data_IF_961912010249
#
_entry.id   IF_961912010249
#
_cell.length_a   1.000
_cell.length_b   1.000
_cell.length_c   1.000
_cell.angle_alpha   90.00
_cell.angle_beta   90.00
_cell.angle_gamma   90.00
#
_symmetry.space_group_name_H-M   'P 1'
#
loop_
_entity.id
_entity.type
_entity.pdbx_description
1 polymer ?
#
# COMPACT_ATOMS: atom_id res chain seq x y z
N UNK A 1 6.69 -11.93 19.25
CA UNK A 1 6.76 -11.66 17.60
C UNK A 1 5.89 -12.85 17.78
N UNK A 2 4.60 -12.81 17.32
CA UNK A 2 3.82 -13.48 16.79
C UNK A 2 3.78 -14.94 15.87
N UNK A 3 3.34 -16.06 16.29
CA UNK A 3 3.84 -17.36 16.00
C UNK A 3 3.19 -17.14 14.49
N UNK A 4 3.55 -16.86 13.32
CA UNK A 4 3.27 -17.24 11.96
C UNK A 4 4.28 -18.69 11.80
N UNK A 5 5.51 -19.35 12.18
CA UNK A 5 6.02 -20.48 12.09
C UNK A 5 5.24 -21.41 12.18
N UNK A 6 5.49 -22.21 11.10
CA UNK A 6 4.20 -23.46 10.63
C UNK A 6 2.91 -22.85 9.95
N UNK A 7 2.59 -21.55 9.52
CA UNK A 7 1.28 -21.24 9.59
C UNK A 7 1.40 -20.74 7.74
N UNK A 8 0.60 -21.42 6.75
CA UNK A 8 0.53 -21.80 5.75
C UNK A 8 -0.32 -20.24 4.90
N UNK A 9 0.94 -19.34 4.42
CA UNK A 9 0.47 -17.84 4.28
C UNK A 9 0.21 -17.60 2.40
N UNK A 10 -0.72 -17.07 2.19
CA UNK A 10 -0.88 -16.64 0.91
C UNK A 10 -0.77 -15.19 0.88
N UNK A 11 -0.21 -14.77 -0.06
CA UNK A 11 -0.33 -13.07 -0.50
C UNK A 11 -0.64 -13.02 -1.86
N UNK A 12 -1.55 -12.42 -1.93
CA UNK A 12 -2.04 -11.42 -3.35
C UNK A 12 -1.53 -10.78 -3.87
N UNK A 13 -0.55 -10.16 -5.02
CA UNK A 13 -0.36 -9.19 -5.27
C UNK A 13 1.49 -9.11 -4.87
N UNK A 14 1.35 -10.21 -4.21
CA UNK A 14 3.01 -10.36 -3.80
C UNK A 14 4.54 -10.52 -4.62
N UNK A 15 4.20 -10.61 -5.87
CA UNK A 15 5.03 -9.80 -6.72
C UNK A 15 5.45 -8.25 -6.50
N UNK A 16 4.31 -7.71 -6.59
CA UNK A 16 4.08 -5.60 -6.29
C UNK A 16 4.94 -5.38 -5.27
N UNK A 17 5.20 -4.20 -5.04
CA UNK A 17 6.02 -3.75 -4.16
C UNK A 17 5.66 -3.51 -2.34
N UNK A 18 4.70 -3.62 -2.74
CA UNK A 18 4.53 -3.80 -0.74
C UNK A 18 4.60 -5.51 -0.71
N UNK A 19 4.02 -5.90 -1.38
CA UNK A 19 4.19 -8.06 -1.90
C UNK A 19 5.49 -8.48 -1.80
N UNK A 20 6.57 -7.49 -2.28
CA UNK A 20 7.86 -8.09 -1.92
C UNK A 20 8.29 -7.87 -0.89
N UNK A 21 8.12 -6.52 -0.22
CA UNK A 21 8.60 -6.46 1.02
C UNK A 21 8.08 -7.21 1.97
N UNK A 22 6.94 -7.39 1.87
CA UNK A 22 6.26 -8.37 2.70
C UNK A 22 6.88 -9.72 2.53
N UNK A 23 6.81 -9.83 1.67
CA UNK A 23 6.98 -11.93 1.44
C UNK A 23 8.53 -11.75 1.41
N UNK A 24 9.36 -10.84 1.63
CA UNK A 24 10.86 -11.09 1.89
C UNK A 24 10.72 -11.40 3.30
N UNK A 25 10.03 -10.56 4.54
CA UNK A 25 10.22 -10.47 5.55
C UNK A 25 9.54 -11.71 6.23
N UNK A 26 8.17 -12.53 5.54
CA UNK A 26 7.58 -13.52 5.96
C UNK A 26 8.65 -14.82 5.84
N UNK A 27 9.28 -14.95 4.42
CA UNK A 27 10.18 -15.97 3.96
C UNK A 27 11.00 -16.25 5.18
N UNK A 28 11.40 -15.55 6.23
CA UNK A 28 11.98 -15.14 7.23
C UNK A 28 11.57 -15.96 8.74
N UNK A 29 10.06 -16.04 8.97
CA UNK A 29 9.35 -16.80 9.98
C UNK A 29 8.36 -17.89 9.51
N UNK A 30 8.22 -18.25 8.05
CA UNK A 30 7.49 -19.27 7.93
C UNK A 30 8.39 -20.14 6.65
N UNK A 31 8.16 -20.98 6.78
CA UNK A 31 8.69 -21.60 5.56
C UNK A 31 7.01 -22.75 4.63
N UNK A 32 6.14 -22.01 4.57
CA UNK A 32 5.00 -22.30 3.68
C UNK A 32 4.22 -20.77 3.65
N UNK A 33 5.57 -20.04 2.50
CA UNK A 33 4.68 -18.94 1.87
C UNK A 33 4.16 -19.20 0.18
N UNK A 34 3.17 -18.96 0.10
CA UNK A 34 2.59 -18.49 -1.67
C UNK A 34 2.43 -17.49 -2.18
N UNK A 35 3.20 -16.70 -3.00
CA UNK A 35 3.08 -15.45 -3.46
C UNK A 35 2.26 -16.19 -4.47
N UNK A 36 0.59 -15.61 -4.78
CA UNK A 36 -0.15 -15.74 -5.85
C UNK A 36 -0.19 -13.95 -6.92
N UNK A 37 0.23 -14.14 -8.20
CA UNK A 37 0.33 -12.68 -8.55
C UNK A 37 -0.23 -12.96 -10.10
N UNK A 38 -0.69 -12.12 -10.82
CA UNK A 38 -0.54 -11.92 -12.30
C UNK A 38 0.39 -11.50 -13.60
N UNK A 39 1.07 -10.59 -12.16
CA UNK A 39 2.49 -10.00 -12.87
C UNK A 39 2.12 -8.90 -13.60
N UNK A 40 0.85 -8.55 -13.51
CA UNK A 40 0.13 -6.83 -14.31
C UNK A 40 0.97 -5.67 -14.14
N UNK A 41 1.27 -5.69 -12.64
CA UNK A 41 2.18 -4.70 -12.21
C UNK A 41 3.66 -4.91 -11.10
N UNK A 42 3.06 -6.41 -10.75
CA UNK A 42 4.41 -7.24 -10.28
C UNK A 42 5.69 -7.21 -10.97
N UNK A 43 6.95 -8.11 -10.61
CA UNK A 43 7.86 -8.06 -11.03
C UNK A 43 8.47 -9.53 -11.06
N UNK A 44 9.37 -10.56 -12.21
CA UNK A 44 9.53 -11.92 -11.93
C UNK A 44 10.71 -11.74 -10.73
N UNK A 45 11.64 -10.29 -10.89
CA UNK A 45 12.31 -10.14 -9.92
C UNK A 45 12.33 -10.17 -8.70
N UNK A 46 11.25 -9.52 -8.41
CA UNK A 46 10.48 -9.56 -7.31
C UNK A 46 9.63 -10.82 -6.64
N UNK A 47 10.03 -11.71 -7.37
CA UNK A 47 9.73 -13.68 -6.86
C UNK A 47 10.89 -14.23 -7.22
N UNK A 48 11.94 -13.41 -8.17
CA UNK A 48 13.39 -14.34 -7.54
C UNK A 48 14.10 -14.09 -6.52
N UNK A 49 13.91 -12.89 -5.80
CA UNK A 49 14.63 -12.17 -4.74
C UNK A 49 13.77 -12.84 -3.73
N UNK A 50 12.98 -13.84 -3.81
CA UNK A 50 12.26 -14.47 -2.14
C UNK A 50 12.48 -15.75 -2.83
N UNK A 51 13.55 -17.11 -2.64
CA UNK A 51 13.51 -17.95 -3.10
C UNK A 51 12.53 -19.22 -2.51
N UNK A 52 13.00 -18.93 -0.75
CA UNK A 52 11.54 -19.55 -0.51
C UNK A 52 9.93 -19.41 -0.46
N UNK A 53 10.21 -18.70 -1.11
CA UNK A 53 8.31 -18.76 -1.16
C UNK A 53 7.93 -19.56 -2.83
N UNK A 54 7.19 -20.24 -2.67
CA UNK A 54 6.45 -20.97 -3.63
C UNK A 54 5.65 -19.84 -4.63
N UNK A 55 6.16 -19.67 -5.77
CA UNK A 55 5.24 -18.39 -6.99
C UNK A 55 4.23 -19.33 -7.28
N UNK A 56 2.64 -18.47 -7.57
CA UNK A 56 1.85 -18.99 -8.76
C UNK A 56 1.22 -18.30 -9.31
N UNK A 57 1.44 -18.47 -10.92
CA UNK A 57 0.79 -17.35 -11.44
C UNK A 57 -0.22 -17.05 -11.73
N UNK A 58 -0.87 -16.22 -11.34
CA UNK A 58 -2.68 -16.65 -11.32
C UNK A 58 -2.97 -15.06 -10.79
N UNK A 59 -4.54 -14.82 -11.59
CA UNK A 59 -5.73 -13.79 -11.45
C UNK A 59 -6.50 -13.88 -10.20
N UNK A 60 -6.57 -12.93 -9.44
CA UNK A 60 -7.57 -13.13 -8.83
C UNK A 60 -9.07 -12.80 -8.73
N UNK A 61 -9.17 -12.59 -10.26
CA UNK A 61 -10.28 -12.81 -11.36
C UNK A 61 -10.44 -14.18 -11.66
N UNK A 62 -10.05 -15.39 -11.96
CA UNK A 62 -10.09 -16.31 -11.56
C UNK A 62 -9.87 -17.25 -10.18
N UNK A 63 -11.39 -17.47 -10.00
CA UNK A 63 -11.73 -17.24 -8.99
C UNK A 63 -11.23 -19.41 -8.91
N UNK A 64 -11.39 -19.89 -9.64
CA UNK A 64 -11.26 -21.59 -9.79
C UNK A 64 -9.56 -21.80 -9.64
N UNK A 65 -8.91 -20.97 -10.08
CA UNK A 65 -7.25 -21.07 -9.86
C UNK A 65 -7.30 -20.73 -8.28
N UNK A 66 -7.82 -19.47 -8.33
CA UNK A 66 -7.49 -18.84 -6.71
C UNK A 66 -7.67 -19.97 -5.93
N UNK A 67 -9.10 -20.79 -5.93
CA UNK A 67 -9.60 -21.62 -5.10
C UNK A 67 -8.68 -22.52 -4.91
N UNK A 68 -8.21 -23.61 -6.48
CA UNK A 68 -7.33 -24.75 -6.42
C UNK A 68 -6.02 -24.41 -5.39
N UNK A 69 -5.44 -23.54 -4.89
CA UNK A 69 -4.28 -23.65 -3.95
C UNK A 69 -4.55 -23.88 -2.66
N UNK A 70 -3.29 -24.62 -2.39
CA UNK A 70 -3.01 -25.30 -0.95
C UNK A 70 -4.35 -24.24 -0.05
N UNK A 71 -4.59 -24.94 1.07
CA UNK A 71 -5.60 -24.29 2.14
C UNK A 71 -4.43 -23.38 2.67
N UNK A 72 -4.85 -21.80 2.91
CA UNK A 72 -4.04 -21.00 3.49
C UNK A 72 -4.39 -20.85 5.20
N UNK A 73 -3.88 -20.48 5.60
CA UNK A 73 -4.45 -19.79 7.49
C UNK A 73 -4.89 -18.53 7.29
N UNK A 74 -3.85 -18.10 6.59
CA UNK A 74 -3.81 -16.75 6.89
C UNK A 74 -3.75 -15.98 4.96
N UNK A 75 -4.59 -15.05 4.76
CA UNK A 75 -4.25 -14.41 3.56
C UNK A 75 -3.83 -12.89 3.69
N UNK A 76 -3.21 -12.29 3.00
CA UNK A 76 -2.67 -10.94 2.89
C UNK A 76 -2.97 -10.80 1.41
N UNK A 77 -4.37 -9.47 1.39
CA UNK A 77 -5.12 -9.42 0.30
C UNK A 77 -4.16 -7.89 -0.55
N UNK A 78 -3.20 -8.35 -1.24
CA UNK A 78 -2.46 -6.94 -1.38
C UNK A 78 -2.79 -6.71 -3.19
N UNK A 79 -2.73 -7.49 -4.10
CA UNK A 79 -3.64 -8.06 -5.17
C UNK A 79 -4.57 -6.93 -5.35
N UNK A 80 -4.40 -5.50 -6.83
CA UNK A 80 -5.24 -4.09 -6.81
C UNK A 80 -4.59 -3.66 -7.80
N UNK A 81 -5.30 -2.42 -8.47
CA UNK A 81 -5.07 -1.70 -9.65
C UNK A 81 -4.78 -0.53 -8.66
N UNK A 82 -4.14 0.19 -8.34
CA UNK A 82 -3.69 1.41 -7.71
C UNK A 82 -3.52 2.38 -7.81
N UNK A 83 -3.74 2.51 -9.38
CA UNK A 83 -3.35 3.83 -10.02
C UNK A 83 -4.64 4.53 -10.53
N UNK A 84 -4.56 5.69 -9.17
CA UNK A 84 -6.13 6.64 -8.80
C UNK A 84 -6.53 7.37 -10.32
N UNK A 85 -5.57 7.78 -11.05
CA UNK A 85 -5.76 8.32 -12.64
C UNK A 85 -6.18 7.06 -13.80
N UNK A 86 -5.44 6.19 -13.67
CA UNK A 86 -6.34 5.56 -14.33
C UNK A 86 -7.51 4.41 -14.00
N UNK A 87 -8.11 4.79 -12.64
CA UNK A 87 -9.35 4.21 -12.28
C UNK A 87 -10.28 5.25 -12.75
N UNK A 88 -9.98 6.32 -12.91
CA UNK A 88 -10.68 7.55 -13.39
C UNK A 88 -11.05 7.59 -14.93
N UNK A 89 -10.07 6.81 -15.88
CA UNK A 89 -10.66 6.45 -17.07
C UNK A 89 -10.72 5.45 -17.64
N UNK A 90 -10.48 4.01 -16.82
CA UNK A 90 -11.02 2.44 -16.64
C UNK A 90 -11.55 1.97 -15.58
N UNK A 91 -13.02 2.67 -15.51
CA UNK A 91 -13.51 2.61 -14.18
C UNK A 91 -14.27 0.89 -13.83
N UNK A 92 -14.72 -0.15 -14.63
CA UNK A 92 -14.65 -1.22 -14.97
C UNK A 92 -13.42 -2.44 -14.58
N UNK A 93 -12.05 -1.37 -15.04
CA UNK A 93 -11.05 -2.69 -14.58
C UNK A 93 -10.83 -2.37 -13.20
N UNK A 94 -11.29 -1.26 -12.54
CA UNK A 94 -10.90 -1.28 -11.17
C UNK A 94 -11.68 -2.04 -10.46
N UNK A 95 -13.36 -1.58 -10.69
CA UNK A 95 -13.84 -2.63 -10.42
C UNK A 95 -14.03 -4.16 -9.99
N UNK A 96 -14.35 -4.49 -11.59
CA UNK A 96 -13.61 -5.88 -11.65
C UNK A 96 -12.14 -6.26 -11.06
N UNK A 97 -11.07 -5.60 -11.15
CA UNK A 97 -9.71 -6.16 -10.03
C UNK A 97 -10.24 -5.72 -8.35
N UNK A 98 -10.57 -4.71 -7.80
CA UNK A 98 -10.28 -4.02 -6.79
C UNK A 98 -11.63 -4.82 -5.80
N UNK A 99 -12.67 -4.69 -6.66
CA UNK A 99 -14.16 -5.18 -5.38
C UNK A 99 -14.35 -6.61 -5.70
N UNK A 100 -14.49 -6.82 -7.16
CA UNK A 100 -14.81 -8.44 -7.77
C UNK A 100 -13.34 -8.96 -7.28
N UNK A 101 -12.56 -8.61 -7.32
CA UNK A 101 -11.62 -9.83 -6.96
C UNK A 101 -11.25 -9.71 -5.16
N UNK A 102 -11.58 -8.81 -4.89
CA UNK A 102 -11.60 -8.92 -2.94
C UNK A 102 -12.57 -9.91 -2.89
N UNK A 103 -13.81 -9.98 -3.63
CA UNK A 103 -15.03 -10.97 -3.20
C UNK A 103 -14.50 -12.45 -3.43
N UNK A 104 -13.94 -12.29 -4.22
CA UNK A 104 -12.92 -13.75 -4.92
C UNK A 104 -11.80 -14.44 -3.82
N UNK A 105 -11.06 -13.23 -2.97
CA UNK A 105 -10.49 -13.60 -1.98
C UNK A 105 -11.32 -14.81 -0.86
N UNK A 106 -11.99 -13.18 -0.52
CA UNK A 106 -13.08 -13.35 0.61
C UNK A 106 -13.73 -15.08 0.83
N UNK A 107 -14.10 -15.36 -0.47
CA UNK A 107 -14.48 -16.93 -0.83
C UNK A 107 -13.35 -17.52 -0.61
N UNK A 108 -12.36 -17.47 -0.74
CA UNK A 108 -11.10 -18.27 -1.02
C UNK A 108 -10.67 -18.52 0.66
N UNK A 109 -10.96 -17.13 1.35
CA UNK A 109 -10.94 -17.26 2.44
C UNK A 109 -12.05 -18.04 3.49
N UNK A 110 -12.84 -18.15 2.98
CA UNK A 110 -13.92 -18.44 3.32
C UNK A 110 -13.75 -20.42 3.43
N UNK A 111 -13.88 -20.68 2.03
CA UNK A 111 -12.85 -22.10 2.05
C UNK A 111 -12.38 -22.61 2.77
N UNK A 112 -11.26 -21.30 2.93
CA UNK A 112 -9.84 -21.95 4.00
C UNK A 112 -10.11 -21.85 5.29
N UNK A 113 -11.18 -21.32 5.85
CA UNK A 113 -11.61 -20.49 7.20
C UNK A 113 -9.62 -19.91 7.31
N UNK A 114 -9.78 -19.29 7.09
CA UNK A 114 -8.80 -18.18 6.95
C UNK A 114 -8.91 -17.13 7.35
N UNK A 115 -8.01 -16.25 8.45
CA UNK A 115 -7.64 -15.00 8.32
C UNK A 115 -7.12 -14.46 7.17
N UNK A 116 -7.72 -13.00 7.13
CA UNK A 116 -7.88 -12.06 6.09
C UNK A 116 -6.93 -11.01 6.45
N UNK A 117 -6.02 -10.11 6.03
CA UNK A 117 -5.46 -8.65 6.34
C UNK A 117 -5.53 -8.44 4.85
N UNK A 118 -6.57 -7.19 5.21
CA UNK A 118 -6.92 -6.37 3.98
C UNK A 118 -5.97 -5.34 3.38
N UNK A 119 -5.64 -5.08 2.01
CA UNK A 119 -5.15 -3.74 1.88
C UNK A 119 -5.99 -2.80 1.28
N UNK A 120 -6.51 -1.78 2.69
CA UNK A 120 -7.27 -0.97 1.87
C UNK A 120 -6.73 0.50 1.33
N UNK A 121 -6.88 1.46 1.74
CA UNK A 121 -6.53 3.10 1.33
C UNK A 121 -6.58 4.10 1.91
N UNK A 122 -6.02 5.10 2.09
CA UNK A 122 -6.39 6.90 2.02
C UNK A 122 -7.42 7.24 1.32
N UNK A 123 -7.87 6.48 0.02
CA UNK A 123 -8.79 7.24 -0.20
C UNK A 123 -9.80 7.38 -0.29
N UNK A 124 -10.58 6.01 0.66
CA UNK A 124 -11.53 5.88 0.94
C UNK A 124 -11.84 6.98 2.13
N UNK A 125 -11.32 7.51 2.26
CA UNK A 125 -11.71 9.25 3.30
C UNK A 125 -12.08 10.55 2.07
N UNK A 126 -11.43 10.61 0.72
CA UNK A 126 -11.47 11.50 -0.11
C UNK A 126 -10.73 12.65 0.51
N UNK A 127 -11.06 13.65 0.25
CA UNK A 127 -11.00 14.94 0.91
C UNK A 127 -11.84 15.31 2.52
N UNK A 128 -10.79 14.72 3.32
CA UNK A 128 -11.50 14.93 4.54
C UNK A 128 -11.21 16.28 5.10
N UNK A 129 -12.00 16.73 6.04
CA UNK A 129 -12.28 17.79 6.87
C UNK A 129 -11.69 18.04 8.23
N UNK A 130 -11.23 16.43 8.65
CA UNK A 130 -10.76 16.48 10.21
C UNK A 130 -9.43 16.14 10.12
N UNK A 131 -8.72 16.56 10.53
CA UNK A 131 -7.23 16.40 10.25
C UNK A 131 -6.46 16.18 12.11
N UNK A 132 -5.84 15.59 12.63
CA UNK A 132 -5.34 14.04 11.66
C UNK A 132 -6.37 13.09 11.27
N UNK A 133 -6.97 12.36 10.17
CA UNK A 133 -8.43 11.54 10.07
C UNK A 133 -7.98 10.76 10.72
N UNK A 134 -9.25 10.02 11.63
CA UNK A 134 -9.02 8.60 12.22
C UNK A 134 -9.86 7.78 11.72
N UNK A 135 -9.57 6.56 12.16
CA UNK A 135 -10.58 5.27 11.38
C UNK A 135 -11.99 5.62 11.30
N UNK A 136 -12.81 6.14 12.16
CA UNK A 136 -14.14 6.54 12.36
C UNK A 136 -14.67 7.65 11.60
N UNK A 137 -13.32 8.37 10.51
CA UNK A 137 -14.15 9.31 9.79
C UNK A 137 -14.72 8.38 8.70
N UNK A 138 -16.15 8.86 8.11
CA UNK A 138 -16.67 8.40 7.34
C UNK A 138 -16.49 7.66 5.85
N UNK A 139 -16.76 7.43 4.94
CA UNK A 139 -16.37 7.12 3.93
C UNK A 139 -16.75 8.22 2.72
N UNK A 140 -15.79 9.15 1.79
CA UNK A 140 -16.25 9.72 1.07
C UNK A 140 -14.90 9.80 0.11
N UNK A 141 -15.25 8.67 -0.67
CA UNK A 141 -14.63 8.53 -1.95
C UNK A 141 -14.43 9.35 -2.71
N UNK A 142 -13.31 9.76 -3.50
CA UNK A 142 -12.92 10.83 -4.67
C UNK A 142 -13.23 10.72 -5.85
N UNK A 143 -12.74 8.85 -5.68
CA UNK A 143 -12.16 8.53 -7.05
C UNK A 143 -12.73 7.22 -7.32
N UNK A 144 -12.78 6.31 -8.50
CA UNK A 144 -13.08 4.85 -9.16
C UNK A 144 -12.46 3.85 -7.92
N UNK A 145 -10.65 4.16 -7.67
CA UNK A 145 -10.14 3.35 -7.03
C UNK A 145 -10.67 3.71 -5.32
N UNK A 146 -10.81 4.91 -4.71
CA UNK A 146 -11.34 5.03 -3.64
C UNK A 146 -12.45 4.11 -3.45
N UNK A 147 -13.43 4.33 -4.14
CA UNK A 147 -15.00 3.32 -4.53
C UNK A 147 -14.55 2.32 -4.34
N UNK A 148 -13.87 1.55 -4.89
CA UNK A 148 -13.79 0.45 -5.13
C UNK A 148 -13.23 -0.45 -3.70
N UNK A 149 -12.20 0.44 -3.14
CA UNK A 149 -11.40 0.32 -1.88
C UNK A 149 -12.52 0.30 -0.38
N UNK A 150 -13.44 1.13 -0.49
CA UNK A 150 -14.90 1.07 0.12
C UNK A 150 -15.69 -0.58 -0.01
N UNK A 151 -16.12 -0.47 -1.06
CA UNK A 151 -16.62 -1.67 -1.35
C UNK A 151 -16.24 -2.95 -0.90
N UNK A 152 -15.00 -2.89 -1.04
CA UNK A 152 -13.89 -3.93 -0.45
C UNK A 152 -13.85 -4.01 1.37
N UNK A 153 -13.93 -2.89 1.81
CA UNK A 153 -14.02 -3.02 3.15
C UNK A 153 -15.55 -3.50 3.80
N UNK A 154 -16.72 -2.95 2.93
CA UNK A 154 -18.15 -3.40 3.31
C UNK A 154 -17.89 -4.84 3.02
N UNK A 155 -17.21 -5.36 2.48
CA UNK A 155 -17.42 -6.88 1.93
C UNK A 155 -16.89 -7.29 2.87
N UNK A 156 -15.41 -7.34 3.48
CA UNK A 156 -14.52 -7.54 4.36
C UNK A 156 -15.30 -7.54 6.17
N UNK A 157 -16.32 -6.58 6.11
CA UNK A 157 -17.17 -6.44 7.45
C UNK A 157 -18.38 -7.70 7.16
N UNK A 158 -19.12 -7.57 6.06
CA UNK A 158 -19.94 -8.29 5.87
C UNK A 158 -19.78 -10.12 6.27
N UNK A 159 -18.57 -10.21 5.48
CA UNK A 159 -17.92 -11.43 5.70
C UNK A 159 -17.67 -11.84 6.95
N UNK A 160 -17.30 -10.79 7.73
CA UNK A 160 -17.05 -11.03 9.37
C UNK A 160 -18.20 -11.18 9.93
N UNK A 161 -19.12 -10.65 9.73
CA UNK A 161 -20.41 -10.64 10.32
C UNK A 161 -21.24 -11.59 9.85
N UNK A 162 -21.38 -12.14 8.96
CA UNK A 162 -21.99 -13.34 8.29
C UNK A 162 -21.48 -14.75 8.41
N UNK A 163 -19.79 -14.85 8.09
CA UNK A 163 -19.62 -15.94 7.75
C UNK A 163 -18.69 -16.48 8.85
N UNK A 164 -18.14 -15.64 10.47
CA UNK A 164 -17.35 -15.65 11.15
C UNK A 164 -15.79 -15.08 10.82
N UNK A 165 -15.66 -15.05 9.66
CA UNK A 165 -14.38 -14.89 8.98
C UNK A 165 -13.14 -13.70 9.89
N UNK A 166 -12.36 -13.82 10.59
CA UNK A 166 -11.20 -12.84 11.05
C UNK A 166 -10.45 -12.02 9.70
N UNK A 167 -11.05 -11.12 10.20
CA UNK A 167 -10.64 -9.95 9.35
C UNK A 167 -9.95 -8.73 9.88
N UNK A 168 -8.52 -7.94 9.43
CA UNK A 168 -8.24 -6.95 9.17
C UNK A 168 -7.68 -6.28 8.39
N UNK A 169 -8.68 -5.03 8.60
CA UNK A 169 -8.96 -3.97 7.57
C UNK A 169 -7.09 -2.70 7.75
N UNK A 170 -6.27 -2.91 6.74
CA UNK A 170 -5.45 -1.79 7.03
C UNK A 170 -5.29 -0.64 6.03
N UNK A 171 -5.98 0.43 6.23
CA UNK A 171 -6.19 1.56 5.38
C UNK A 171 -4.59 2.92 5.32
N UNK A 172 -3.95 2.42 4.03
CA UNK A 172 -2.51 3.04 3.54
C UNK A 172 -2.34 4.32 3.86
N UNK A 173 -1.65 4.82 4.37
CA UNK A 173 -1.01 6.29 3.84
C UNK A 173 -0.11 5.97 2.43
N UNK A 174 0.24 7.39 1.93
CA UNK A 174 1.33 7.19 0.97
C UNK A 174 2.69 6.47 1.43
N UNK A 175 2.66 5.40 0.74
CA UNK A 175 3.87 4.23 1.01
C UNK A 175 4.78 4.55 0.02
N UNK A 176 6.34 4.74 0.35
CA UNK A 176 7.46 4.99 -0.43
C UNK A 176 8.54 3.91 0.41
N UNK A 177 9.61 3.52 -0.61
CA UNK A 177 10.54 2.85 -0.42
C UNK A 177 11.40 2.57 -1.77
N UNK A 178 12.05 1.29 -1.85
CA UNK A 178 12.92 0.69 -2.40
C UNK A 178 12.06 0.28 -3.42
N UNK A 179 12.07 0.24 -4.96
CA UNK A 179 10.81 -0.95 -5.71
C UNK A 179 9.77 -0.13 -5.67
N UNK A 180 9.55 1.01 -5.18
CA UNK A 180 8.19 1.80 -5.08
C UNK A 180 8.08 2.53 -6.50
N UNK A 181 7.01 2.91 -7.17
CA UNK A 181 6.04 4.10 -7.93
C UNK A 181 5.98 5.32 -7.44
N UNK A 182 6.11 6.26 -7.77
CA UNK A 182 5.41 7.20 -6.83
C UNK A 182 6.09 8.78 -7.39
N UNK A 183 5.86 9.80 -6.40
CA UNK A 183 6.12 10.99 -5.98
C UNK A 183 7.88 11.41 -6.05
N UNK A 184 8.18 10.69 -5.01
CA UNK A 184 10.18 10.71 -4.62
C UNK A 184 10.57 10.09 -6.41
N UNK A 185 9.95 8.82 -7.14
CA UNK A 185 10.67 8.14 -7.96
C UNK A 185 10.27 9.54 -9.43
N UNK A 186 9.33 9.72 -9.07
CA UNK A 186 8.88 10.47 -10.77
C UNK A 186 10.14 11.79 -10.28
N UNK A 187 10.14 12.67 -9.04
CA UNK A 187 10.78 13.50 -8.91
C UNK A 187 12.25 13.18 -9.46
N UNK A 188 12.87 12.23 -9.22
CA UNK A 188 14.50 11.25 -9.05
C UNK A 188 14.49 11.72 -10.67
N UNK A 189 13.19 11.01 -11.21
CA UNK A 189 13.60 10.39 -12.96
C UNK A 189 13.63 12.36 -13.47
N UNK A 190 12.76 12.71 -13.56
CA UNK A 190 12.66 14.77 -13.68
C UNK A 190 13.73 14.93 -13.33
N UNK A 191 14.29 15.51 -12.04
CA UNK A 191 15.98 15.49 -12.02
C UNK A 191 16.94 15.07 -12.84
N UNK A 192 17.16 13.54 -13.12
CA UNK A 192 17.95 12.33 -14.21
C UNK A 192 17.88 13.24 -15.21
N UNK A 193 16.73 13.82 -15.55
CA UNK A 193 16.63 14.46 -16.97
C UNK A 193 17.06 15.48 -17.39
N UNK A 194 16.64 16.27 -16.35
CA UNK A 194 17.03 17.95 -16.09
C UNK A 194 17.28 17.96 -14.88
N UNK A 195 18.43 18.73 -14.41
CA UNK A 195 18.98 18.79 -13.36
C UNK A 195 18.54 20.77 -13.04
N UNK A 196 17.90 21.35 -13.76
CA UNK A 196 17.63 22.75 -13.52
C UNK A 196 16.53 23.00 -13.67
N UNK A 197 15.23 21.95 -13.98
CA UNK A 197 14.11 22.22 -13.53
C UNK A 197 13.54 21.19 -13.22
N UNK A 198 12.86 21.31 -12.31
CA UNK A 198 11.74 20.13 -11.84
C UNK A 198 10.61 20.97 -11.66
N UNK A 199 9.40 20.52 -12.34
CA UNK A 199 8.12 20.57 -12.61
C UNK A 199 7.22 19.74 -11.90
N UNK A 200 5.98 20.13 -10.98
CA UNK A 200 5.41 19.55 -10.04
C UNK A 200 4.07 19.59 -10.31
N UNK A 201 3.27 18.47 -10.45
CA UNK A 201 2.08 19.00 -10.67
C UNK A 201 1.00 19.46 -10.31
N UNK A 202 0.18 19.97 -10.41
CA UNK A 202 -0.71 20.67 -9.10
C UNK A 202 -0.34 22.05 -8.64
N UNK A 203 -0.58 22.99 -7.60
CA UNK A 203 -0.15 23.74 -6.87
C UNK A 203 1.22 23.35 -6.13
N UNK A 204 1.75 22.41 -5.93
CA UNK A 204 2.79 22.42 -5.24
C UNK A 204 2.30 22.25 -3.42
N UNK A 205 1.12 22.53 -3.29
CA UNK A 205 0.42 22.89 -1.61
C UNK A 205 -0.45 21.50 -1.40
N UNK A 206 -0.59 20.53 -2.20
CA UNK A 206 -0.92 19.04 -2.00
C UNK A 206 -0.09 18.85 -0.82
N UNK A 207 -0.60 18.10 0.30
CA UNK A 207 -0.08 17.50 1.43
C UNK A 207 -0.17 15.77 1.97
N UNK A 208 1.10 15.63 2.03
CA UNK A 208 0.49 13.55 1.85
C UNK A 208 1.20 13.08 3.12
N UNK A 209 0.60 12.43 3.81
CA UNK A 209 1.40 11.53 5.32
C UNK A 209 2.46 10.41 3.98
N UNK A 210 3.52 10.15 4.68
CA UNK A 210 4.41 9.49 3.72
C UNK A 210 4.60 8.29 5.08
N UNK A 211 4.80 7.24 4.69
CA UNK A 211 5.36 6.01 5.33
C UNK A 211 5.88 5.27 4.68
N UNK A 212 7.46 4.85 5.55
CA UNK A 212 8.14 3.69 5.24
C UNK A 212 7.53 2.42 5.23
N UNK A 213 7.61 1.60 3.57
CA UNK A 213 7.32 0.40 3.08
C UNK A 213 7.83 -0.54 4.19
N UNK A 214 8.93 -0.66 4.63
CA UNK A 214 9.46 -1.50 6.11
C UNK A 214 8.53 -1.40 7.58
N UNK A 215 8.13 -0.03 8.07
CA UNK A 215 7.25 -0.18 8.86
C UNK A 215 6.01 -0.39 8.55
N UNK A 216 5.09 -0.01 7.29
CA UNK A 216 4.12 -0.69 6.83
C UNK A 216 3.99 -2.82 6.78
N UNK A 217 5.27 -2.76 6.45
CA UNK A 217 5.21 -4.24 6.60
C UNK A 217 5.44 -5.17 8.12
N UNK A 218 6.11 -4.30 9.02
CA UNK A 218 5.98 -4.25 10.28
C UNK A 218 4.72 -4.27 11.12
N UNK A 219 3.98 -3.38 10.52
CA UNK A 219 2.37 -3.74 11.26
C UNK A 219 1.46 -4.64 9.95
N UNK A 220 1.83 -5.06 8.83
CA UNK A 220 1.47 -5.90 8.16
C UNK A 220 1.44 -7.28 9.05
N UNK A 221 2.56 -7.81 9.45
CA UNK A 221 3.27 -9.21 10.33
C UNK A 221 2.32 -8.86 12.00
N UNK A 222 2.28 -7.76 12.69
CA UNK A 222 1.89 -7.58 13.75
C UNK A 222 0.22 -8.28 13.54
N UNK A 223 -0.53 -7.41 12.46
CA UNK A 223 -2.02 -7.94 12.75
C UNK A 223 -2.37 -8.92 11.93
N UNK A 224 -1.43 -9.41 10.97
CA UNK A 224 -1.58 -10.92 10.71
C UNK A 224 -1.13 -12.18 11.75
N UNK A 225 -0.44 -11.87 12.60
CA UNK A 225 -0.08 -12.82 13.54
C UNK A 225 -0.70 -12.57 14.95
N UNK A 226 -1.79 -11.70 15.16
CA UNK A 226 -1.89 -11.57 16.30
C UNK A 226 -3.62 -11.29 16.41
N UNK A 227 -4.07 -12.20 16.56
CA UNK A 227 -5.48 -12.46 16.81
C UNK A 227 -6.75 -12.04 17.74
N UNK A 228 -6.21 -11.16 18.73
CA UNK A 228 -6.69 -10.07 19.27
C UNK A 228 -7.43 -8.52 18.70
N UNK A 229 -6.78 -8.62 17.80
CA UNK A 229 -7.30 -7.44 16.37
C UNK A 229 -7.86 -7.90 15.57
N UNK A 230 -8.61 -8.65 15.45
CA UNK A 230 -9.89 -9.51 14.31
C UNK A 230 -10.78 -8.53 14.75
N UNK A 231 -11.12 -7.88 13.22
CA UNK A 231 -12.41 -6.91 13.08
C UNK A 231 -11.82 -5.33 13.18
N UNK A 232 -10.93 -5.61 13.74
CA UNK A 232 -9.90 -3.93 13.83
C UNK A 232 -9.29 -3.26 12.01
N UNK A 233 -9.89 -2.25 12.23
CA UNK A 233 -9.63 -1.02 11.09
C UNK A 233 -8.16 -0.10 11.64
N UNK A 234 -6.95 -0.20 10.62
CA UNK A 234 -6.00 0.50 11.39
C UNK A 234 -5.23 1.13 10.30
N UNK A 235 -5.32 2.65 10.75
CA UNK A 235 -4.43 3.63 9.66
C UNK A 235 -2.65 3.72 9.73
N UNK A 236 -2.80 2.85 8.60
CA UNK A 236 -0.62 3.14 8.68
C UNK A 236 -0.02 4.13 7.90
N UNK A 237 0.06 5.35 8.78
CA UNK A 237 1.06 6.17 8.53
C UNK A 237 2.06 6.53 9.04
N UNK A 238 2.73 7.88 8.86
CA UNK A 238 3.65 8.85 9.95
C UNK A 238 3.12 9.13 10.73
N UNK A 239 1.74 9.89 10.30
CA UNK A 239 1.16 10.78 11.55
C UNK A 239 1.38 12.00 11.35
N UNK A 240 2.39 12.49 9.94
CA UNK A 240 2.55 13.49 9.77
C UNK A 240 2.55 13.86 8.48
N UNK A 241 2.45 15.17 8.25
CA UNK A 241 2.16 15.47 6.51
C UNK A 241 3.09 16.73 6.15
N UNK A 242 3.48 16.33 4.93
CA UNK A 242 4.52 16.98 3.79
C UNK A 242 3.56 17.68 2.65
N UNK A 243 3.77 18.80 2.32
CA UNK A 243 3.34 19.52 1.25
C UNK A 243 4.43 18.79 0.13
N UNK A 244 3.55 18.79 -1.31
CA UNK A 244 4.37 18.44 -1.99
C UNK A 244 5.75 19.07 -2.63
N UNK A 245 5.71 20.28 -2.17
CA UNK A 245 6.77 21.81 -2.12
C UNK A 245 8.04 21.28 -1.65
N UNK A 246 7.44 20.89 -0.70
CA UNK A 246 7.85 20.72 0.88
C UNK A 246 9.16 18.82 0.34
N UNK A 247 8.45 18.27 -0.02
CA UNK A 247 9.38 17.16 -0.54
C UNK A 247 10.31 17.50 -1.72
N UNK A 248 9.58 17.91 -2.65
CA UNK A 248 10.49 19.09 -3.74
C UNK A 248 12.04 18.96 -2.97
N UNK A 249 11.49 20.52 -2.08
CA UNK A 249 12.87 20.68 -1.69
C UNK A 249 13.63 20.51 -1.02
N UNK A 250 13.03 19.29 -0.13
CA UNK A 250 13.91 18.13 0.62
C UNK A 250 14.80 17.75 -0.02
N UNK A 251 14.52 17.40 -0.86
CA UNK A 251 15.26 16.49 -2.44
C UNK A 251 16.10 16.84 -2.74
N UNK A 252 16.09 17.89 -3.12
CA UNK A 252 16.86 18.56 -3.89
C UNK A 252 18.23 19.50 -2.91
N UNK A 253 17.89 19.54 -2.01
CA UNK A 253 18.70 19.67 -0.56
C UNK A 253 19.83 18.28 -0.35
N UNK A 254 18.87 17.48 0.01
CA UNK A 254 19.82 15.79 -0.22
C UNK A 254 21.14 16.06 -1.46
N UNK A 255 20.16 15.99 -2.80
CA UNK A 255 20.96 16.04 -3.90
C UNK A 255 22.24 17.04 -3.88
N UNK A 256 22.07 18.22 -3.31
CA UNK A 256 22.88 19.59 -3.35
C UNK A 256 22.58 20.38 -4.33
N UNK A 257 21.07 20.22 -4.95
CA UNK A 257 20.94 21.06 -6.72
C UNK A 257 20.11 22.23 -5.73
N UNK A 258 19.77 22.33 -4.86
CA UNK A 258 18.67 23.61 -4.32
C UNK A 258 19.04 24.85 -4.60
N UNK A 259 20.14 25.37 -4.84
CA UNK A 259 20.35 26.63 -5.53
C UNK A 259 20.59 26.59 -7.21
N UNK A 260 20.31 25.29 -8.08
CA UNK A 260 20.71 24.88 -9.18
C UNK A 260 19.34 25.01 -9.97
N UNK A 261 18.66 23.82 -9.51
CA UNK A 261 16.87 23.33 -9.71
C UNK A 261 16.03 24.61 -9.26
N UNK A 262 15.06 25.02 -10.75
CA UNK A 262 14.06 26.06 -10.63
C UNK A 262 12.85 24.90 -10.58
N UNK A 263 12.31 25.17 -9.56
CA UNK A 263 11.22 24.31 -8.96
C UNK A 263 9.70 25.40 -9.48
N UNK A 264 8.84 24.87 -10.57
CA UNK A 264 7.44 24.98 -11.02
C UNK A 264 6.32 24.16 -10.99
N UNK A 265 5.01 24.86 -10.96
CA UNK A 265 3.87 24.33 -10.95
C UNK A 265 3.25 24.33 -11.55
N UNK A 266 2.41 23.45 -12.30
CA UNK A 266 1.81 23.34 -13.41
C UNK A 266 0.23 24.23 -13.19
N UNK A 267 -0.06 24.50 -11.71
CA UNK A 267 -1.28 25.03 -10.92
C UNK A 267 -2.24 24.00 -10.94
N UNK A 268 -2.71 23.26 -11.57
CA UNK A 268 -3.54 22.37 -12.10
C UNK A 268 -3.34 20.50 -11.70
N UNK A 269 -3.95 19.98 -11.11
CA UNK A 269 -3.40 18.68 -10.57
C UNK A 269 -4.36 17.45 -11.39
N UNK A 270 -4.47 16.61 -11.29
CA UNK A 270 -4.91 15.37 -11.75
C UNK A 270 -6.54 15.40 -11.50
N UNK A 271 -7.51 14.64 -12.38
CA UNK A 271 -9.32 14.49 -11.48
C UNK A 271 -9.12 13.01 -10.65
N UNK A 272 -9.10 13.54 -8.99
CA UNK A 272 -9.36 12.68 -8.31
C UNK A 272 -8.29 12.90 -7.32
N UNK A 273 -7.33 13.32 -7.91
CA UNK A 273 -6.32 14.21 -6.76
C UNK A 273 -7.22 15.00 -5.41
N UNK A 274 -6.48 14.21 -4.03
CA UNK A 274 -7.03 14.67 -2.69
C UNK A 274 -5.76 15.74 -1.91
N UNK A 275 -6.73 16.83 -1.79
CA UNK A 275 -5.77 17.93 -1.18
C UNK A 275 -4.83 17.76 -0.21
N UNK A 276 -5.36 17.11 0.94
CA UNK A 276 -4.71 16.85 1.85
C UNK A 276 -5.20 15.51 2.53
N UNK A 277 -3.79 14.53 3.00
CA UNK A 277 -3.70 13.31 3.65
C UNK A 277 -2.98 13.42 4.84
N UNK A 278 -3.95 13.27 6.02
CA UNK A 278 -2.96 13.46 7.27
C UNK A 278 -3.93 12.31 7.86
N UNK A 279 -3.15 10.87 8.06
CA UNK A 279 -3.67 10.17 9.40
C UNK A 279 -3.56 10.14 10.82
N UNK A 280 -4.31 10.03 11.99
CA UNK A 280 -4.69 9.41 13.07
C UNK A 280 -4.05 8.48 13.30
N UNK A 281 -2.80 7.61 13.77
CA UNK A 281 -2.31 6.48 13.96
C UNK A 281 -2.52 6.28 15.71
N UNK A 282 -3.01 7.03 16.53
CA UNK A 282 -3.36 6.64 18.07
C UNK A 282 -3.71 5.36 18.33
N UNK A 283 -4.75 5.04 16.91
CA UNK A 283 -4.88 3.37 17.66
C UNK A 283 -4.09 2.30 17.35
N UNK A 284 -3.44 2.26 15.83
CA UNK A 284 -2.04 1.42 15.75
C UNK A 284 -1.27 1.44 16.86
N UNK A 285 -1.13 2.87 17.11
CA UNK A 285 0.14 2.99 18.59
C UNK A 285 -0.76 2.21 19.60
N UNK A 286 -1.82 2.35 20.18
CA UNK A 286 -2.37 1.70 21.08
C UNK A 286 -2.66 0.27 21.44
N UNK A 287 -3.65 -0.43 19.68
CA UNK A 287 -3.49 -1.60 20.02
C UNK A 287 -2.89 -2.40 19.58
N UNK A 288 -1.93 -1.95 18.40
CA UNK A 288 -0.96 -3.07 18.01
C UNK A 288 0.09 -2.42 18.19
N UNK A 289 0.90 -1.53 19.25
CA UNK A 289 2.00 -1.23 19.81
C UNK A 289 3.05 -0.79 18.88
N UNK A 290 2.15 -0.58 17.68
CA UNK A 290 3.57 -0.35 16.42
C UNK A 290 3.31 1.55 16.74
N UNK A 291 4.24 1.41 15.60
CA UNK A 291 5.15 3.38 15.81
C UNK A 291 5.95 3.42 14.62
N UNK A 292 5.79 4.25 13.35
CA UNK A 292 6.88 4.08 12.07
C UNK A 292 7.89 5.00 12.95
N UNK A 293 8.87 4.06 12.48
CA UNK A 293 10.42 3.79 12.63
C UNK A 293 11.17 4.87 11.96
N UNK A 294 11.25 5.25 10.42
CA UNK A 294 12.39 5.25 9.17
C UNK A 294 11.74 7.06 9.18
N UNK A 295 12.37 7.82 9.14
CA UNK A 295 12.51 9.32 8.44
C UNK A 295 12.43 9.52 7.20
N UNK A 296 10.99 10.39 6.35
CA UNK A 296 11.18 10.91 5.08
C UNK A 296 12.31 10.84 4.53
N UNK A 297 13.28 11.93 5.58
CA UNK A 297 14.62 12.26 4.88
C UNK A 297 15.90 10.98 4.94
N UNK A 298 15.85 10.44 5.29
CA UNK A 298 16.65 8.47 5.47
C UNK A 298 16.27 7.92 4.55
N UNK A 299 15.08 7.60 4.03
CA UNK A 299 14.46 6.47 3.08
C UNK A 299 14.92 7.58 1.88
N UNK A 300 14.77 8.79 1.85
CA UNK A 300 15.03 9.65 0.20
C UNK A 300 16.49 9.36 -0.22
N UNK A 301 17.36 9.12 1.12
CA UNK A 301 18.79 9.17 0.86
C UNK A 301 18.80 7.66 0.33
N UNK A 302 18.27 6.92 0.87
CA UNK A 302 18.28 5.53 0.67
C UNK A 302 18.04 4.99 -0.93
N UNK A 303 16.71 5.38 -1.36
CA UNK A 303 16.24 5.41 -2.36
C UNK A 303 17.12 6.34 -3.73
N UNK A 304 17.85 7.15 -3.51
CA UNK A 304 18.49 7.78 -3.97
C UNK A 304 20.55 7.16 -4.05
N UNK A 305 21.00 6.48 -3.11
CA UNK A 305 21.60 5.56 -3.26
C UNK A 305 21.60 4.51 -3.95
N UNK A 306 20.30 3.58 -3.83
CA UNK A 306 19.57 2.40 -4.66
C UNK A 306 20.06 2.78 -6.10
N UNK A 307 19.23 4.17 -6.22
CA UNK A 307 19.40 4.45 -8.41
C UNK A 307 20.83 4.92 -8.52
N UNK A 308 21.45 5.06 -7.92
CA UNK A 308 23.10 5.45 -8.44
C UNK A 308 23.50 6.38 -8.98
N UNK A 309 22.57 7.55 -9.05
CA UNK A 309 22.06 9.02 -9.92
C UNK A 309 23.20 9.37 -9.44
N UNK A 310 24.00 9.23 -10.34
CA UNK A 310 25.25 10.53 -10.85
C UNK A 310 24.70 12.03 -10.73
N UNK A 311 25.22 12.74 -9.91
CA UNK A 311 24.85 14.17 -10.02
C UNK A 311 26.09 15.26 -10.27
#
# INVERSE_FOLDING_TARGET
MADLKGKKVLVTGGAGFIGYHLCSKLAKITDNLTIFDNLSSGTMKNVQDVPKAKFVKGDILDLKTLCSQEKADLIYHLAAQVVVGYSMENPLVDFETNAKGTLHVLEKARKDDAKVVFASSAAVYGNPTVFPTPESYGFHPFSCYGLSKVVGEEYCQMYREQYGLDIVITRFANIYGLRCHGVIHDFLDKIAKDQNKLVIIGTGQQCRDFVHVSDVVDALVMVGSNDSVNGGVYNLGLGKTVSILELAKMMLTILNLQNKTVVTTTGVSWQGDVTKIWFDISKAKKELKWTPKVTLKESIKEVIADRKISI
#
